data_IF_226839357764
#
_entry.id   IF_226839357764
#
_cell.length_a   1.000
_cell.length_b   1.000
_cell.length_c   1.000
_cell.angle_alpha   90.00
_cell.angle_beta   90.00
_cell.angle_gamma   90.00
#
_symmetry.space_group_name_H-M   'P 1'
#
loop_
_entity.id
_entity.type
_entity.pdbx_description
1 polymer ?
#
# COMPACT_ATOMS: atom_id res chain seq x y z
N UNK A 1 -7.60 -3.38 -30.95
CA UNK A 1 -7.04 -3.61 -29.75
C UNK A 1 -8.31 -3.81 -28.86
N UNK A 2 -8.69 -5.05 -28.22
CA UNK A 2 -9.87 -5.40 -27.35
C UNK A 2 -9.41 -4.94 -26.51
N UNK A 3 -9.91 -3.80 -25.36
CA UNK A 3 -10.01 -3.29 -24.28
C UNK A 3 -10.92 -3.74 -23.21
N UNK A 4 -10.14 -4.70 -22.82
CA UNK A 4 -10.70 -5.71 -21.37
C UNK A 4 -11.63 -4.97 -20.46
N UNK A 5 -13.32 -4.58 -20.52
CA UNK A 5 -14.01 -4.05 -19.36
C UNK A 5 -13.61 -4.77 -18.11
N UNK A 6 -12.40 -4.70 -17.69
CA UNK A 6 -12.48 -4.86 -16.24
C UNK A 6 -11.92 -3.95 -15.78
N UNK A 7 -12.20 -3.79 -14.60
CA UNK A 7 -11.82 -2.59 -13.35
C UNK A 7 -10.45 -2.42 -12.68
N UNK A 8 -9.36 -1.99 -13.11
CA UNK A 8 -8.15 -2.91 -12.64
C UNK A 8 -7.94 -1.74 -11.47
N UNK A 9 -8.45 -2.03 -10.50
CA UNK A 9 -8.01 -0.96 -9.00
C UNK A 9 -7.16 -1.90 -8.40
N UNK A 10 -6.06 -0.79 -7.81
CA UNK A 10 -5.18 -1.35 -6.85
C UNK A 10 -5.76 -2.56 -5.35
N UNK A 11 -5.06 -4.05 -5.99
CA UNK A 11 -5.54 -4.65 -4.74
C UNK A 11 -5.53 -4.02 -2.95
N UNK A 12 -6.34 -4.00 -2.53
CA UNK A 12 -6.05 -3.70 -0.91
C UNK A 12 -5.92 -4.69 -0.50
N UNK A 13 -4.79 -4.62 1.05
CA UNK A 13 -4.63 -5.56 1.92
C UNK A 13 -4.58 -4.74 2.90
N UNK A 14 -4.47 -6.14 4.17
CA UNK A 14 -4.74 -5.45 5.55
C UNK A 14 -4.10 -6.41 5.88
N UNK A 15 -3.23 -6.14 7.11
CA UNK A 15 -2.01 -6.91 7.82
C UNK A 15 -2.35 -6.67 9.26
N UNK A 16 -2.03 -7.42 10.20
CA UNK A 16 -1.51 -6.89 11.84
C UNK A 16 -0.47 -6.78 11.45
N UNK A 17 -0.23 -5.30 12.11
CA UNK A 17 1.12 -5.06 12.67
C UNK A 17 1.25 -5.23 14.38
N UNK A 18 2.52 -6.16 14.68
CA UNK A 18 2.35 -6.25 16.11
C UNK A 18 3.51 -4.99 16.49
N UNK A 19 3.47 -4.47 17.87
CA UNK A 19 3.71 -3.63 18.31
C UNK A 19 5.16 -3.38 18.63
N UNK A 20 5.84 -3.89 18.05
CA UNK A 20 7.30 -4.61 18.43
C UNK A 20 8.14 -4.02 17.48
N UNK A 21 7.62 -3.69 16.25
CA UNK A 21 8.78 -3.74 14.82
C UNK A 21 8.03 -3.29 13.78
N UNK A 22 6.93 -1.95 14.03
CA UNK A 22 5.86 -1.96 13.20
C UNK A 22 6.36 -0.98 12.02
N UNK A 23 5.74 -2.17 10.62
CA UNK A 23 5.96 -1.35 9.17
C UNK A 23 4.86 -0.18 9.13
N UNK A 24 4.43 -0.24 10.20
CA UNK A 24 3.39 1.72 10.39
C UNK A 24 4.76 2.45 10.02
N UNK A 25 5.46 2.31 11.35
CA UNK A 25 6.49 3.33 11.75
C UNK A 25 7.34 3.57 10.83
N UNK A 26 7.70 2.79 10.06
CA UNK A 26 8.72 2.96 8.60
C UNK A 26 7.91 3.01 7.41
N UNK A 27 6.10 3.12 7.45
CA UNK A 27 5.65 3.84 6.58
C UNK A 27 5.82 5.17 6.52
N UNK A 28 5.02 5.75 8.00
CA UNK A 28 5.05 7.14 8.76
C UNK A 28 6.16 7.34 8.21
N UNK A 29 7.82 6.62 8.28
CA UNK A 29 9.10 7.37 7.98
C UNK A 29 9.22 7.91 6.52
N UNK A 30 8.43 7.00 5.64
CA UNK A 30 8.92 6.97 4.39
C UNK A 30 7.84 8.15 3.95
N UNK A 31 6.30 8.16 4.31
CA UNK A 31 5.53 9.06 3.82
C UNK A 31 5.26 10.47 4.34
N UNK A 32 6.31 10.63 5.05
CA UNK A 32 6.87 12.13 5.81
C UNK A 32 8.15 12.83 4.75
N UNK A 33 7.95 12.21 3.75
CA UNK A 33 9.55 12.89 2.83
C UNK A 33 8.00 13.08 1.56
N UNK A 34 8.74 13.69 0.64
CA UNK A 34 8.07 14.23 -0.49
C UNK A 34 8.21 12.76 -1.18
N UNK A 35 6.71 12.50 -2.23
CA UNK A 35 6.47 11.65 -2.74
C UNK A 35 7.32 12.09 -4.35
N UNK A 36 7.52 10.63 -4.81
CA UNK A 36 7.61 10.51 -5.85
C UNK A 36 7.03 10.50 -6.97
N UNK A 37 5.33 10.09 -6.59
CA UNK A 37 4.51 10.25 -7.41
C UNK A 37 3.32 11.28 -6.85
N UNK A 38 3.05 12.41 -7.34
CA UNK A 38 2.21 13.23 -6.61
C UNK A 38 1.12 13.51 -7.72
N UNK A 39 -0.05 13.22 -7.99
CA UNK A 39 -1.36 13.34 -8.88
C UNK A 39 -2.39 13.51 -8.40
N UNK A 40 -3.37 14.41 -8.97
CA UNK A 40 -4.69 14.77 -8.78
C UNK A 40 -4.87 14.54 -9.79
N UNK A 41 -6.05 13.36 -10.24
CA UNK A 41 -6.77 13.34 -11.44
C UNK A 41 -8.20 14.02 -11.09
N UNK A 42 -9.02 14.38 -11.98
CA UNK A 42 -9.94 15.51 -12.07
C UNK A 42 -11.26 14.41 -11.31
N UNK A 43 -11.57 14.01 -11.60
CA UNK A 43 -13.00 12.42 -11.53
C UNK A 43 -11.97 11.56 -10.57
N UNK A 44 -10.55 12.05 -9.89
CA UNK A 44 -10.58 10.79 -9.03
C UNK A 44 -9.67 11.08 -7.41
N UNK A 45 -9.76 10.13 -6.62
CA UNK A 45 -9.01 10.62 -5.33
C UNK A 45 -7.38 11.07 -5.47
N UNK A 46 -7.03 12.00 -4.87
CA UNK A 46 -5.53 12.57 -4.93
C UNK A 46 -4.66 11.37 -4.58
N UNK A 47 -3.54 11.19 -5.74
CA UNK A 47 -2.75 9.49 -5.50
C UNK A 47 -1.04 10.39 -5.34
N UNK A 48 -0.50 10.00 -4.38
CA UNK A 48 0.69 9.77 -3.80
C UNK A 48 1.26 8.53 -3.83
N UNK A 49 2.58 8.48 -4.38
CA UNK A 49 3.65 7.55 -4.20
C UNK A 49 4.81 7.42 -3.81
N UNK A 50 4.80 7.00 -2.62
CA UNK A 50 6.91 7.10 -2.40
C UNK A 50 7.64 5.43 -2.75
N UNK A 51 8.53 5.86 -3.49
CA UNK A 51 9.60 4.87 -3.86
C UNK A 51 10.53 4.29 -3.04
N UNK A 52 10.33 3.30 -2.72
CA UNK A 52 11.67 2.52 -1.63
C UNK A 52 12.93 1.88 -2.46
N UNK A 53 13.99 2.18 -2.69
CA UNK A 53 14.50 1.60 -3.16
C UNK A 53 16.45 1.30 -2.08
N UNK A 54 16.39 1.58 -0.94
CA UNK A 54 17.18 1.50 -0.32
C UNK A 54 16.41 0.07 0.37
N UNK A 55 17.89 -1.23 0.16
CA UNK A 55 17.72 -2.67 -0.18
C UNK A 55 17.45 -2.91 1.53
N UNK A 56 17.82 -2.42 2.40
CA UNK A 56 17.91 -3.05 4.21
C UNK A 56 16.50 -2.19 4.36
N UNK A 57 15.82 -1.44 3.84
CA UNK A 57 14.06 -1.27 4.40
C UNK A 57 13.64 -1.85 3.46
N UNK A 58 13.87 -2.86 2.23
CA UNK A 58 13.08 -3.02 1.68
C UNK A 58 13.56 -5.27 1.78
N UNK A 59 14.34 -5.09 2.56
CA UNK A 59 14.45 -6.31 3.33
C UNK A 59 14.04 -6.73 4.39
N UNK A 60 14.10 -5.73 5.49
CA UNK A 60 13.13 -5.33 6.50
C UNK A 60 11.51 -5.57 6.34
N UNK A 61 10.72 -5.02 5.47
CA UNK A 61 9.63 -5.04 5.05
C UNK A 61 8.91 -6.63 4.64
N UNK A 62 10.14 -7.19 3.41
CA UNK A 62 9.74 -8.34 3.00
C UNK A 62 9.84 -9.73 4.67
N UNK A 63 10.79 -9.34 5.29
CA UNK A 63 10.95 -10.23 6.11
C UNK A 63 9.26 -9.96 7.17
N UNK A 64 9.33 -9.49 7.14
CA UNK A 64 8.01 -8.67 8.41
C UNK A 64 6.49 -9.74 7.82
N UNK A 65 6.53 -9.30 6.02
CA UNK A 65 5.03 -9.55 5.75
C UNK A 65 5.60 -11.45 5.53
N UNK A 66 6.77 -12.17 5.55
CA UNK A 66 6.55 -13.55 5.54
C UNK A 66 6.31 -13.69 6.27
N UNK A 67 5.82 -13.71 7.62
CA UNK A 67 5.15 -13.72 8.87
C UNK A 67 3.84 -13.42 8.92
N UNK A 68 3.37 -12.54 8.26
CA UNK A 68 1.83 -12.25 8.48
C UNK A 68 0.79 -12.49 7.39
N UNK A 69 -0.20 -12.54 8.20
CA UNK A 69 -1.15 -12.95 7.78
C UNK A 69 -1.72 -12.00 7.18
N UNK A 70 -2.14 -12.28 5.31
CA UNK A 70 -1.88 -10.98 4.66
C UNK A 70 -3.70 -11.21 4.38
N UNK A 71 -4.85 -10.21 4.22
CA UNK A 71 -5.99 -10.17 3.98
C UNK A 71 -6.00 -9.52 2.42
N UNK A 72 -7.16 -10.10 1.70
CA UNK A 72 -7.31 -8.83 0.41
C UNK A 72 -8.43 -8.59 0.97
N UNK A 73 -8.65 -7.33 0.89
CA UNK A 73 -10.24 -6.76 1.02
C UNK A 73 -10.63 -6.37 -0.16
N UNK A 74 -11.07 -7.21 -1.48
CA UNK A 74 -11.56 -7.04 -2.57
C UNK A 74 -13.43 -6.47 -2.68
N UNK A 75 -14.00 -5.75 -3.62
CA UNK A 75 -15.21 -5.40 -3.66
C UNK A 75 -15.62 -4.88 -2.55
N UNK A 76 -17.00 -4.57 -2.45
CA UNK A 76 -17.53 -3.53 -1.58
C UNK A 76 -17.17 -3.66 -0.20
N UNK A 77 -16.48 -4.64 0.17
CA UNK A 77 -15.81 -4.59 1.32
C UNK A 77 -14.86 -3.69 1.82
N UNK A 78 -14.11 -2.89 0.85
CA UNK A 78 -13.13 -2.19 0.59
C UNK A 78 -14.26 -1.25 1.44
N UNK A 79 -15.06 -0.85 1.85
CA UNK A 79 -15.50 0.79 2.57
C UNK A 79 -16.60 -0.04 4.60
N UNK A 80 -16.16 -1.16 4.16
CA UNK A 80 -16.35 -1.79 5.28
C UNK A 80 -15.14 -2.21 6.71
N UNK A 81 -13.96 -2.29 6.27
CA UNK A 81 -12.87 -2.41 6.93
C UNK A 81 -12.21 -1.30 7.59
N UNK A 82 -13.11 0.15 7.20
CA UNK A 82 -13.06 1.37 7.90
C UNK A 82 -13.49 1.51 9.34
#
# INVERSE_FOLDING_TARGET
>A
MEIAKSNYSPLLCLYEDDSRETIANLVKSISGKVPYIDIAPDELQKIKVWRVTDQGTISLITKNFNNSKIFIADGHHRYEAG
#
